data_IF_361312496513
#
_entry.id   IF_361312496513
#
_cell.length_a   1.000
_cell.length_b   1.000
_cell.length_c   1.000
_cell.angle_alpha   90.00
_cell.angle_beta   90.00
_cell.angle_gamma   90.00
#
_symmetry.space_group_name_H-M   'P 1'
#
loop_
_entity.id
_entity.type
_entity.pdbx_description
1 polymer ?
#
# COMPACT_ATOMS: atom_id res chain seq x y z
N UNK A 1 -4.14 -23.58 -0.30
CA UNK A 1 -2.88 -22.61 -1.12
C UNK A 1 -2.75 -23.76 -2.36
N UNK A 2 -2.63 -23.39 -3.47
CA UNK A 2 -1.77 -24.10 -4.74
C UNK A 2 -0.33 -23.57 -4.62
N UNK A 3 0.75 -24.61 -5.16
CA UNK A 3 1.78 -23.84 -5.28
C UNK A 3 2.35 -22.30 -5.47
N UNK A 4 1.34 -22.04 -6.62
CA UNK A 4 1.36 -20.49 -7.06
C UNK A 4 0.58 -19.48 -6.65
N UNK A 5 -0.37 -20.01 -5.48
CA UNK A 5 -0.86 -19.14 -4.88
C UNK A 5 0.31 -18.68 -3.66
N UNK A 6 0.77 -20.00 -2.67
CA UNK A 6 1.92 -19.78 -1.40
C UNK A 6 2.89 -18.97 -2.67
N UNK A 7 3.60 -19.48 -3.53
CA UNK A 7 4.67 -18.23 -3.98
C UNK A 7 4.37 -17.01 -3.99
N UNK A 8 3.18 -16.88 -4.89
CA UNK A 8 2.83 -15.14 -4.70
C UNK A 8 2.75 -14.70 -3.46
N UNK A 9 1.98 -15.15 -2.76
CA UNK A 9 1.92 -14.41 -1.30
C UNK A 9 3.49 -14.81 -0.36
N UNK A 10 4.17 -15.23 -0.84
CA UNK A 10 5.63 -15.39 0.04
C UNK A 10 6.54 -14.29 -0.55
N UNK A 11 6.16 -14.64 -1.85
CA UNK A 11 7.24 -13.16 -2.71
C UNK A 11 6.40 -11.93 -2.12
N UNK A 12 5.23 -12.08 -2.11
CA UNK A 12 4.51 -10.73 -1.17
C UNK A 12 5.27 -9.77 -0.02
N UNK A 13 4.94 -11.08 0.95
CA UNK A 13 5.40 -10.96 2.49
C UNK A 13 6.93 -10.40 2.27
N UNK A 14 7.74 -11.33 1.64
CA UNK A 14 9.49 -10.68 1.23
C UNK A 14 9.67 -9.21 0.51
N UNK A 15 8.87 -9.16 0.05
CA UNK A 15 8.68 -7.80 -0.70
C UNK A 15 9.68 -7.47 -1.92
N UNK A 16 10.36 -8.66 -1.99
CA UNK A 16 11.24 -8.70 -3.12
C UNK A 16 10.45 -8.71 -4.34
N UNK A 17 10.43 -8.04 -4.86
CA UNK A 17 9.28 -8.32 -6.93
C UNK A 17 10.71 -8.58 -7.72
N UNK A 18 11.39 -9.54 -7.90
CA UNK A 18 12.10 -9.76 -9.20
C UNK A 18 11.84 -9.04 -10.26
N UNK A 19 11.50 -8.41 -10.96
CA UNK A 19 11.21 -7.97 -12.42
C UNK A 19 12.30 -7.36 -12.64
N UNK A 20 11.17 -6.72 -13.86
CA UNK A 20 11.83 -5.47 -14.42
C UNK A 20 11.31 -4.18 -14.79
N UNK A 21 10.03 -3.97 -13.89
CA UNK A 21 10.30 -2.84 -13.45
C UNK A 21 9.04 -2.15 -14.72
N UNK A 22 7.85 -2.92 -15.21
CA UNK A 22 6.55 -2.39 -15.86
C UNK A 22 5.26 -2.62 -15.29
N UNK A 23 4.36 -2.20 -15.59
CA UNK A 23 2.84 -1.81 -15.04
C UNK A 23 2.10 -2.39 -16.43
N UNK A 24 1.47 -3.43 -16.13
CA UNK A 24 0.61 -3.81 -17.51
C UNK A 24 -0.61 -3.63 -17.01
N UNK A 25 -1.35 -3.38 -18.16
CA UNK A 25 -2.84 -3.84 -18.60
C UNK A 25 -3.42 -4.71 -19.61
N UNK A 26 -4.64 -5.05 -19.82
CA UNK A 26 -5.24 -5.35 -21.16
C UNK A 26 -5.80 -4.60 -21.49
N UNK A 27 -5.83 -4.15 -23.06
CA UNK A 27 -6.84 -2.94 -23.32
C UNK A 27 -6.83 -3.49 -25.05
N UNK A 28 -8.04 -3.46 -25.33
CA UNK A 28 -8.71 -4.37 -26.23
C UNK A 28 -8.41 -6.18 -26.66
N UNK A 29 -8.14 -6.74 -25.14
CA UNK A 29 -7.52 -7.95 -25.10
C UNK A 29 -6.23 -7.95 -25.67
N UNK A 30 -4.92 -6.77 -25.67
CA UNK A 30 -3.52 -7.04 -26.04
C UNK A 30 -3.17 -6.89 -24.60
N UNK A 31 -2.00 -6.99 -24.38
CA UNK A 31 -1.38 -6.82 -22.87
C UNK A 31 -0.23 -5.60 -23.88
N UNK A 32 -0.75 -4.39 -22.82
CA UNK A 32 0.37 -3.01 -22.78
C UNK A 32 0.75 -2.88 -21.81
N UNK A 33 1.93 -2.27 -22.24
CA UNK A 33 2.74 -1.38 -21.09
C UNK A 33 1.97 -0.08 -20.81
N UNK A 34 1.51 0.15 -19.61
CA UNK A 34 1.06 0.96 -18.70
C UNK A 34 1.66 2.37 -18.57
N UNK A 35 3.02 1.84 -17.50
CA UNK A 35 3.70 2.79 -17.11
C UNK A 35 5.41 1.88 -16.86
N UNK A 36 6.50 2.57 -17.04
CA UNK A 36 7.88 2.13 -16.63
C UNK A 36 8.77 2.77 -15.69
N UNK A 37 8.65 2.30 -14.95
CA UNK A 37 9.39 2.68 -13.41
C UNK A 37 11.14 3.47 -13.74
N UNK A 38 11.04 4.42 -12.95
CA UNK A 38 12.19 5.26 -13.10
C UNK A 38 13.38 4.85 -12.28
N UNK A 39 14.38 4.26 -12.91
CA UNK A 39 15.68 3.72 -12.11
C UNK A 39 15.61 2.36 -13.21
N UNK A 40 14.76 1.58 -13.12
CA UNK A 40 14.49 0.04 -13.33
C UNK A 40 14.94 -0.40 -15.03
N UNK A 41 15.42 -1.62 -15.13
CA UNK A 41 15.91 -2.05 -15.87
C UNK A 41 14.91 -1.90 -17.37
N UNK A 42 13.73 -1.70 -17.29
CA UNK A 42 12.77 -1.71 -18.02
C UNK A 42 12.78 -0.37 -18.81
N UNK A 43 13.05 0.68 -17.89
CA UNK A 43 13.52 1.98 -18.59
C UNK A 43 15.01 2.12 -19.41
N UNK A 44 15.98 1.34 -18.72
CA UNK A 44 17.56 1.18 -19.44
C UNK A 44 17.28 0.57 -20.81
N UNK A 45 16.41 -0.33 -20.93
CA UNK A 45 16.20 -1.23 -22.37
C UNK A 45 15.47 -0.60 -22.46
N UNK A 46 14.84 0.12 -22.57
CA UNK A 46 14.07 1.49 -23.15
C UNK A 46 12.36 0.99 -23.92
N UNK A 47 12.16 0.84 -22.80
CA UNK A 47 10.60 -0.12 -22.97
C UNK A 47 10.07 1.36 -22.71
N UNK A 48 8.44 1.40 -23.01
CA UNK A 48 7.96 2.96 -23.11
C UNK A 48 6.43 2.42 -22.93
N UNK A 49 5.81 3.29 -22.32
CA UNK A 49 4.26 3.24 -22.28
C UNK A 49 3.45 3.11 -23.22
N UNK A 50 2.62 2.67 -23.35
CA UNK A 50 1.48 2.20 -24.64
C UNK A 50 2.65 0.79 -25.90
N UNK A 51 3.32 0.13 -25.31
CA UNK A 51 4.33 -0.60 -26.13
C UNK A 51 2.97 -1.99 -26.18
N UNK A 52 2.99 -2.58 -27.20
CA UNK A 52 2.13 -3.98 -26.83
C UNK A 52 3.05 -4.81 -26.65
N UNK A 53 3.36 -5.72 -25.68
CA UNK A 53 3.64 -6.90 -26.04
C UNK A 53 3.29 -8.11 -26.65
N UNK A 54 3.96 -8.69 -27.32
CA UNK A 54 3.66 -9.73 -28.25
C UNK A 54 4.20 -11.50 -27.70
N UNK A 55 5.12 -11.38 -26.94
CA UNK A 55 5.92 -12.54 -26.91
C UNK A 55 6.51 -12.45 -25.18
N UNK A 56 7.31 -13.36 -24.55
CA UNK A 56 8.10 -13.37 -23.41
C UNK A 56 8.60 -14.55 -24.01
N UNK A 57 10.11 -14.79 -23.94
CA UNK A 57 10.89 -15.67 -24.11
C UNK A 57 10.86 -16.74 -24.90
N UNK A 58 10.08 -16.22 -26.23
CA UNK A 58 9.56 -17.13 -27.20
C UNK A 58 7.77 -17.37 -27.46
N UNK A 59 7.66 -16.95 -25.82
CA UNK A 59 6.20 -17.76 -25.91
C UNK A 59 4.99 -16.10 -26.02
N UNK A 60 4.16 -17.28 -27.08
CA UNK A 60 3.34 -15.29 -27.05
C UNK A 60 2.54 -15.22 -25.97
N UNK A 61 2.25 -13.90 -25.92
CA UNK A 61 1.10 -13.98 -24.58
C UNK A 61 -0.23 -13.07 -25.15
N UNK A 62 -0.07 -13.41 -26.50
CA UNK A 62 -2.41 -13.43 -26.27
C UNK A 62 -3.46 -14.44 -25.96
N UNK A 63 -4.29 -14.00 -25.23
CA UNK A 63 -4.86 -14.85 -24.73
C UNK A 63 -4.88 -15.45 -23.38
N UNK A 64 -3.21 -14.74 -22.84
CA UNK A 64 -3.10 -14.69 -21.29
C UNK A 64 -3.52 -14.06 -20.30
N UNK A 65 -3.67 -14.29 -19.38
CA UNK A 65 -4.48 -13.30 -18.29
C UNK A 65 -3.34 -12.58 -17.92
N UNK A 66 -3.20 -11.19 -16.91
CA UNK A 66 -1.88 -10.08 -16.72
C UNK A 66 -1.33 -10.96 -15.62
N UNK A 67 -1.72 -11.93 -14.38
CA UNK A 67 -0.88 -12.79 -13.89
C UNK A 67 -0.27 -13.61 -14.56
N UNK A 68 -0.92 -14.24 -15.65
CA UNK A 68 0.24 -15.64 -16.29
C UNK A 68 1.42 -14.62 -17.18
N UNK A 69 1.37 -13.42 -17.94
CA UNK A 69 2.32 -12.57 -18.28
C UNK A 69 3.22 -11.79 -17.34
N UNK A 70 3.05 -11.59 -16.15
CA UNK A 70 3.55 -11.07 -15.26
C UNK A 70 4.93 -11.96 -14.35
N UNK A 71 4.26 -13.17 -14.10
CA UNK A 71 4.84 -14.77 -14.07
C UNK A 71 5.81 -14.97 -15.13
N UNK A 72 5.61 -14.92 -16.48
CA UNK A 72 6.89 -14.99 -17.47
C UNK A 72 8.06 -13.91 -17.66
N UNK A 73 7.22 -12.26 -16.90
CA UNK A 73 8.53 -11.68 -16.74
C UNK A 73 8.94 -11.75 -15.75
N UNK A 74 8.78 -12.74 -14.54
CA UNK A 74 9.02 -12.64 -13.00
C UNK A 74 10.66 -13.69 -13.57
N UNK A 75 11.59 -13.84 -12.75
CA UNK A 75 12.04 -14.56 -12.61
C UNK A 75 13.73 -14.48 -11.65
N UNK A 76 14.63 -15.29 -11.25
CA UNK A 76 15.79 -15.00 -10.32
C UNK A 76 16.31 -14.06 -10.78
N UNK A 77 16.98 -13.03 -9.64
CA UNK A 77 17.79 -11.75 -9.96
C UNK A 77 18.60 -12.14 -10.74
N UNK A 78 19.42 -10.92 -11.83
CA UNK A 78 20.35 -11.26 -12.36
C UNK A 78 19.86 -12.21 -14.15
N UNK A 79 18.67 -12.33 -13.72
CA UNK A 79 18.79 -13.31 -15.42
C UNK A 79 17.95 -12.58 -15.86
N UNK A 80 17.67 -12.98 -17.14
CA UNK A 80 17.53 -11.93 -18.48
C UNK A 80 16.20 -12.38 -18.97
N UNK A 81 15.29 -11.89 -19.55
CA UNK A 81 14.15 -11.81 -19.84
C UNK A 81 14.17 -11.34 -21.66
N UNK A 82 13.70 -12.07 -22.89
CA UNK A 82 13.62 -11.67 -23.77
C UNK A 82 11.90 -11.38 -23.90
N UNK A 83 11.70 -9.95 -24.48
CA UNK A 83 10.39 -9.52 -24.55
C UNK A 83 10.42 -8.64 -25.94
N UNK A 84 9.39 -9.32 -26.88
CA UNK A 84 8.88 -8.84 -27.79
C UNK A 84 7.76 -7.69 -28.21
N UNK A 85 7.97 -6.46 -28.52
CA UNK A 85 7.56 -5.74 -28.27
C UNK A 85 6.71 -5.22 -29.67
N UNK A 86 5.60 -4.35 -29.92
CA UNK A 86 4.89 -3.48 -31.03
C UNK A 86 4.69 -1.95 -30.77
N UNK A 87 5.83 -1.55 -31.20
CA UNK A 87 5.87 -0.04 -31.31
C UNK A 87 5.95 0.50 -32.48
N UNK A 88 4.36 1.53 -32.89
CA UNK A 88 4.42 2.23 -34.27
C UNK A 88 4.37 1.14 -35.53
N UNK A 89 3.72 -0.21 -35.00
CA UNK A 89 3.79 -1.22 -36.05
C UNK A 89 5.21 -1.94 -36.18
N UNK A 90 6.13 -1.54 -35.85
CA UNK A 90 7.40 -2.11 -35.61
C UNK A 90 7.66 -3.03 -34.28
N UNK A 91 8.07 -4.41 -34.83
CA UNK A 91 8.46 -5.39 -34.15
C UNK A 91 9.97 -5.00 -33.45
N UNK A 92 10.11 -4.96 -32.12
CA UNK A 92 10.75 -4.79 -31.27
C UNK A 92 11.41 -5.89 -30.43
N UNK A 93 12.86 -6.41 -30.62
CA UNK A 93 13.40 -7.17 -29.73
C UNK A 93 13.51 -6.57 -28.13
N UNK A 94 13.43 -6.62 -27.38
CA UNK A 94 14.42 -6.51 -25.58
C UNK A 94 15.12 -7.10 -25.09
N UNK A 95 16.39 -7.42 -24.56
CA UNK A 95 16.82 -8.37 -23.79
C UNK A 95 16.94 -7.41 -22.32
N UNK A 96 16.43 -8.29 -21.63
CA UNK A 96 15.90 -6.92 -20.09
C UNK A 96 16.69 -8.05 -19.36
N UNK A 97 17.63 -7.02 -18.25
CA UNK A 97 18.11 -8.13 -17.00
C UNK A 97 16.77 -7.92 -15.92
N UNK A 98 16.47 -8.78 -15.08
CA UNK A 98 15.47 -8.94 -13.59
C UNK A 98 16.31 -8.70 -12.56
N UNK A 99 15.54 -7.20 -12.33
CA UNK A 99 16.07 -6.89 -10.45
C UNK A 99 15.17 -7.12 -9.51
N UNK A 100 15.49 -6.96 -8.44
CA UNK A 100 14.75 -6.29 -7.65
C UNK A 100 14.20 -5.20 -7.63
N UNK A 101 13.05 -4.93 -8.23
CA UNK A 101 11.84 -3.85 -8.02
C UNK A 101 11.69 -3.37 -6.31
N UNK A 102 12.39 -1.98 -6.49
CA UNK A 102 11.67 -1.15 -5.02
C UNK A 102 10.49 -0.25 -5.62
N UNK A 103 9.29 -1.00 -5.32
CA UNK A 103 8.30 -0.05 -5.31
C UNK A 103 8.17 1.37 -4.25
N UNK A 104 7.97 1.77 -4.43
CA UNK A 104 7.98 3.12 -3.98
C UNK A 104 5.94 3.18 -3.41
N UNK A 105 6.17 2.86 -2.11
CA UNK A 105 4.50 2.70 -1.01
C UNK A 105 4.74 4.27 -0.40
N UNK A 106 5.06 4.92 -0.23
CA UNK A 106 4.90 6.19 0.05
C UNK A 106 4.80 7.46 -0.45
N UNK A 107 4.34 8.32 -1.51
CA UNK A 107 4.22 9.86 -2.12
C UNK A 107 3.83 10.76 -1.14
N UNK A 108 4.50 11.65 -1.29
CA UNK A 108 4.49 13.03 -0.29
C UNK A 108 4.16 14.33 -1.57
N UNK A 109 3.78 15.06 -1.16
CA UNK A 109 3.52 16.42 -1.69
C UNK A 109 2.94 17.85 -0.42
N UNK A 110 3.28 19.06 -0.45
CA UNK A 110 2.60 19.70 0.15
C UNK A 110 1.64 20.76 -1.08
N UNK A 111 0.46 20.98 0.11
CA UNK A 111 -1.05 21.04 -0.55
C UNK A 111 -1.03 22.67 0.17
N UNK A 112 -1.68 23.24 -1.09
CA UNK A 112 -2.06 24.67 -0.09
C UNK A 112 -0.78 25.69 1.08
N UNK A 113 0.48 25.35 0.09
CA UNK A 113 1.86 26.02 1.09
C UNK A 113 1.79 25.38 2.60
N UNK A 114 0.57 24.87 3.68
CA UNK A 114 0.66 24.48 4.70
C UNK A 114 0.52 23.01 5.15
N UNK A 115 -0.20 22.52 4.13
CA UNK A 115 -0.63 21.17 4.64
C UNK A 115 0.29 20.30 3.93
N UNK A 116 0.90 19.33 4.76
CA UNK A 116 1.47 17.70 3.96
C UNK A 116 0.38 16.92 3.71
N UNK A 117 0.83 16.37 2.58
CA UNK A 117 0.17 15.35 2.34
C UNK A 117 1.11 14.35 1.84
N UNK A 118 0.73 12.97 2.71
CA UNK A 118 1.72 11.87 2.69
C UNK A 118 0.39 10.34 2.20
N UNK A 119 0.44 9.95 1.19
CA UNK A 119 -0.11 8.93 0.81
C UNK A 119 1.22 7.34 1.17
N UNK A 120 0.34 6.48 1.58
CA UNK A 120 0.63 5.20 1.98
C UNK A 120 0.17 4.72 1.08
N UNK A 121 0.39 3.92 0.17
CA UNK A 121 -0.46 2.89 -1.13
C UNK A 121 -0.28 1.60 -0.52
N UNK A 122 0.59 0.87 0.04
CA UNK A 122 0.55 -0.38 0.85
C UNK A 122 1.79 -0.22 1.90
N UNK A 123 1.65 -1.03 2.84
CA UNK A 123 2.54 -1.40 4.03
C UNK A 123 3.29 -2.31 3.61
N UNK A 124 3.67 -3.02 2.28
CA UNK A 124 4.92 -4.44 2.24
C UNK A 124 5.78 -4.25 1.71
N UNK A 125 6.11 -2.69 1.58
CA UNK A 125 7.47 -2.95 1.21
C UNK A 125 8.57 -2.17 2.51
N UNK A 126 9.70 -3.30 2.58
CA UNK A 126 11.00 -3.09 3.58
C UNK A 126 11.34 -1.57 3.79
N UNK A 127 11.54 -0.80 2.91
CA UNK A 127 11.30 0.56 2.91
C UNK A 127 10.58 1.34 3.33
N UNK A 128 9.31 0.95 3.54
CA UNK A 128 8.17 2.00 3.86
C UNK A 128 8.35 3.24 4.88
N UNK A 129 9.24 2.45 6.24
CA UNK A 129 9.29 2.84 7.31
C UNK A 129 10.16 4.02 6.93
N UNK A 130 11.15 3.98 5.90
CA UNK A 130 11.86 5.27 5.61
C UNK A 130 11.44 6.07 4.77
N UNK A 131 11.13 5.40 3.62
CA UNK A 131 10.07 6.38 2.83
C UNK A 131 8.90 7.64 3.43
N UNK A 132 8.52 6.81 4.88
CA UNK A 132 8.21 7.81 5.46
C UNK A 132 7.98 9.10 6.07
N UNK A 133 9.47 8.38 6.55
CA UNK A 133 10.14 9.66 7.50
C UNK A 133 10.38 10.43 6.61
N UNK A 134 10.88 9.88 5.26
CA UNK A 134 11.71 11.16 4.16
C UNK A 134 10.17 12.06 3.93
N UNK A 135 8.98 11.43 3.87
CA UNK A 135 7.97 12.07 3.37
C UNK A 135 7.50 12.98 4.44
N UNK A 136 7.68 12.55 5.71
CA UNK A 136 7.91 13.47 6.99
C UNK A 136 8.69 14.84 6.35
N UNK A 137 9.82 14.58 6.66
CA UNK A 137 10.97 15.47 6.19
C UNK A 137 10.42 16.67 5.12
N UNK A 138 10.51 16.07 3.89
CA UNK A 138 9.64 16.89 2.97
C UNK A 138 8.48 17.87 3.74
N UNK A 139 7.58 17.46 4.32
CA UNK A 139 6.37 18.09 4.98
C UNK A 139 6.60 19.14 5.87
N UNK A 140 7.85 18.41 7.39
CA UNK A 140 7.90 19.18 8.13
C UNK A 140 7.82 20.41 8.78
N UNK A 141 7.97 21.78 7.20
CA UNK A 141 7.67 22.91 7.38
C UNK A 141 6.10 23.25 7.63
N UNK A 142 4.91 22.24 7.21
CA UNK A 142 3.65 22.58 6.96
C UNK A 142 2.87 22.15 8.48
N UNK A 143 1.86 23.09 8.92
CA UNK A 143 1.02 23.42 10.16
C UNK A 143 0.32 22.18 10.16
N UNK A 144 -0.08 21.19 9.52
CA UNK A 144 -0.83 20.31 9.18
C UNK A 144 -1.09 19.32 8.63
N UNK A 145 -0.90 18.00 8.49
CA UNK A 145 -0.95 16.33 7.36
C UNK A 145 -2.18 15.89 7.48
N UNK A 146 -2.60 15.55 6.20
CA UNK A 146 -3.02 14.43 5.58
C UNK A 146 -2.40 13.19 5.44
N UNK A 147 -3.03 12.49 6.14
CA UNK A 147 -2.58 11.09 5.70
C UNK A 147 -3.29 10.50 4.96
N UNK A 148 -2.77 9.77 3.54
CA UNK A 148 -4.12 9.30 2.91
C UNK A 148 -3.66 8.07 2.67
N UNK A 149 -4.63 6.54 3.16
CA UNK A 149 -4.68 5.21 3.44
C UNK A 149 -5.90 4.66 2.70
N UNK A 150 -6.65 5.65 1.77
CA UNK A 150 -7.28 4.92 0.41
C UNK A 150 -6.71 3.93 -0.21
N UNK A 151 -7.65 3.05 -0.94
CA UNK A 151 -6.81 1.64 -1.77
C UNK A 151 -6.00 0.79 -1.20
N UNK A 152 -5.51 1.21 0.50
CA UNK A 152 -3.99 0.81 0.68
C UNK A 152 -4.62 -0.56 1.81
N UNK A 153 -4.52 -1.52 1.13
CA UNK A 153 -4.91 -2.64 1.64
C UNK A 153 -4.53 -3.42 2.66
N UNK A 154 -3.59 -2.85 3.28
CA UNK A 154 -2.53 -3.44 4.64
C UNK A 154 -1.03 -3.73 3.58
N UNK A 155 -0.35 -4.89 4.66
CA UNK A 155 1.08 -4.89 4.31
C UNK A 155 1.53 -5.92 5.76
N UNK A 156 2.65 -5.33 6.18
CA UNK A 156 3.41 -6.13 7.07
C UNK A 156 3.26 -5.07 8.34
N UNK A 157 2.57 -5.70 9.59
CA UNK A 157 2.07 -5.45 10.89
C UNK A 157 3.07 -4.41 11.35
N UNK A 158 4.62 -4.30 11.00
CA UNK A 158 5.79 -3.79 11.68
C UNK A 158 5.53 -2.35 11.28
N UNK A 159 5.35 -2.41 9.60
CA UNK A 159 5.78 -1.00 8.94
C UNK A 159 4.08 -0.09 9.84
N UNK A 160 3.49 -0.48 9.93
CA UNK A 160 2.05 0.32 10.48
C UNK A 160 2.50 0.37 11.92
N UNK A 161 2.86 -0.82 12.79
CA UNK A 161 3.21 0.06 14.35
C UNK A 161 4.34 0.78 14.27
N UNK A 162 5.41 0.85 13.27
CA UNK A 162 6.16 2.20 13.31
C UNK A 162 5.71 3.05 12.94
N UNK A 163 4.95 3.09 11.88
CA UNK A 163 4.42 4.61 11.43
C UNK A 163 3.10 5.32 12.45
N UNK A 164 2.85 4.42 13.49
CA UNK A 164 1.92 4.80 14.85
C UNK A 164 2.60 5.09 15.54
N UNK A 165 3.22 4.42 15.68
CA UNK A 165 4.63 4.89 17.10
C UNK A 165 5.33 6.78 16.88
N UNK A 166 5.54 6.99 15.76
CA UNK A 166 5.46 8.25 15.50
C UNK A 166 4.70 9.22 15.90
N UNK A 167 3.49 9.01 15.79
CA UNK A 167 2.20 9.39 16.38
C UNK A 167 2.49 9.26 17.85
N UNK A 168 2.23 8.13 18.58
CA UNK A 168 1.98 7.72 19.67
C UNK A 168 2.77 7.22 20.24
N UNK A 169 3.40 8.40 21.52
CA UNK A 169 4.82 7.98 21.89
C UNK A 169 5.03 6.99 23.49
N UNK A 170 3.30 6.82 23.95
CA UNK A 170 3.27 5.69 24.44
C UNK A 170 2.19 5.15 24.70
N UNK A 171 1.92 4.11 25.24
CA UNK A 171 0.67 3.06 25.22
C UNK A 171 0.76 2.47 24.25
N UNK A 172 -0.43 1.19 24.45
CA UNK A 172 -0.86 0.24 23.26
C UNK A 172 -0.68 0.31 22.27
N UNK A 173 -0.42 0.13 20.63
CA UNK A 173 -0.26 0.45 19.49
C UNK A 173 -1.37 -0.67 19.26
N UNK A 174 -1.59 -2.12 19.27
CA UNK A 174 -2.27 -2.99 18.97
C UNK A 174 -2.14 -4.46 19.72
N UNK A 175 -2.95 -4.64 20.26
CA UNK A 175 -3.43 -6.67 20.71
C UNK A 175 -3.65 -7.27 19.83
N UNK A 176 -2.88 -8.34 19.99
CA UNK A 176 -3.35 -9.62 19.22
C UNK A 176 -3.12 -10.46 20.03
N UNK A 177 -4.64 -11.07 20.04
CA UNK A 177 -5.94 -11.87 21.13
C UNK A 177 -5.70 -13.65 20.34
N UNK A 178 -5.15 -14.31 20.62
CA UNK A 178 -4.71 -15.71 20.45
C UNK A 178 -6.08 -16.84 20.24
N UNK A 179 -6.45 -17.88 20.04
CA UNK A 179 -7.72 -18.51 19.73
C UNK A 179 -7.60 -19.35 21.68
N UNK A 180 -6.78 -18.83 22.35
CA UNK A 180 -6.86 -19.71 23.61
C UNK A 180 -7.08 -18.45 25.02
N UNK A 181 -7.29 -17.20 24.36
CA UNK A 181 -6.99 -16.45 25.57
C UNK A 181 -5.69 -15.27 25.36
N UNK A 182 -4.89 -15.79 24.95
CA UNK A 182 -3.98 -15.35 24.45
C UNK A 182 -3.86 -14.04 24.23
N UNK A 183 -2.86 -13.30 24.46
CA UNK A 183 -3.20 -11.64 24.36
C UNK A 183 -1.61 -10.99 24.39
N UNK A 184 -1.01 -10.81 23.32
CA UNK A 184 0.06 -9.84 23.33
C UNK A 184 -0.65 -8.55 22.93
N UNK A 185 0.41 -7.67 23.74
CA UNK A 185 -0.01 -6.26 23.42
C UNK A 185 1.67 -5.80 22.43
N UNK A 186 1.32 -5.05 21.31
CA UNK A 186 2.54 -4.18 21.05
C UNK A 186 2.73 -2.89 21.11
N UNK A 187 3.21 -2.55 22.23
CA UNK A 187 3.32 -0.95 22.81
C UNK A 187 4.40 0.17 21.75
N UNK A 188 4.15 1.23 21.93
CA UNK A 188 4.63 2.44 21.75
C UNK A 188 6.02 2.50 22.28
N UNK A 189 7.12 2.58 21.39
CA UNK A 189 8.89 2.67 22.28
C UNK A 189 8.92 4.26 22.00
N UNK A 190 9.34 4.97 22.97
CA UNK A 190 10.03 6.24 22.72
C UNK A 190 10.60 6.02 21.56
N UNK A 191 10.51 7.95 21.24
CA UNK A 191 10.78 7.73 19.45
C UNK A 191 11.22 9.54 19.97
N UNK A 192 12.55 9.72 19.67
CA UNK A 192 12.54 11.39 19.60
C UNK A 192 12.17 11.96 18.19
N UNK A 193 11.58 11.76 17.27
CA UNK A 193 10.60 11.94 16.35
C UNK A 193 9.31 11.62 16.37
N UNK A 194 8.15 12.55 16.69
CA UNK A 194 6.85 12.42 16.97
C UNK A 194 5.94 13.58 16.05
N UNK A 195 5.14 12.71 15.46
CA UNK A 195 4.23 13.71 15.01
C UNK A 195 3.27 14.64 16.00
N UNK A 196 3.84 15.80 15.79
CA UNK A 196 2.60 16.94 16.57
C UNK A 196 1.67 17.38 16.25
N UNK A 197 2.05 17.49 14.93
CA UNK A 197 0.75 18.40 13.67
C UNK A 197 -0.71 17.74 14.01
N UNK A 198 -1.83 18.48 13.81
CA UNK A 198 -3.03 18.34 13.55
C UNK A 198 -3.10 16.99 12.11
N UNK A 199 -3.81 16.63 12.31
CA UNK A 199 -4.04 15.09 11.34
C UNK A 199 -4.98 14.99 11.11
N UNK A 200 -5.63 14.85 9.57
CA UNK A 200 -6.64 14.00 9.55
C UNK A 200 -6.13 12.65 8.30
N UNK A 201 -7.04 11.41 8.77
CA UNK A 201 -6.40 10.61 8.26
C UNK A 201 -7.75 10.01 6.69
N UNK A 202 -7.23 9.99 5.55
CA UNK A 202 -8.37 9.46 4.74
C UNK A 202 -8.70 8.22 4.94
N UNK A 203 -9.41 7.77 4.78
CA UNK A 203 -9.92 6.06 4.63
C UNK A 203 -11.24 5.84 3.64
N UNK A 204 -10.87 4.51 3.32
CA UNK A 204 -12.11 4.10 2.52
C UNK A 204 -12.46 2.39 2.54
N UNK A 205 -13.57 1.97 1.63
CA UNK A 205 -14.06 -0.02 2.32
C UNK A 205 -12.80 -0.47 1.50
N UNK A 206 -11.59 -0.01 1.13
CA UNK A 206 -10.29 -0.76 0.76
C UNK A 206 -8.85 -0.58 1.52
N UNK A 207 -9.52 0.21 2.32
CA UNK A 207 -8.52 0.35 3.66
C UNK A 207 -8.54 -0.63 4.49
N UNK A 208 -7.25 -1.68 4.97
CA UNK A 208 -7.57 -3.09 5.21
C UNK A 208 -6.32 -3.49 6.44
N UNK A 209 -6.62 -4.09 7.32
CA UNK A 209 -5.54 -4.76 7.67
C UNK A 209 -4.29 -3.67 8.56
N UNK A 210 -3.38 -3.72 8.20
CA UNK A 210 -2.25 -2.94 8.30
C UNK A 210 -2.75 -1.52 8.53
N UNK A 211 -3.33 -1.01 7.71
CA UNK A 211 -4.57 0.41 7.54
C UNK A 211 -5.31 0.64 8.25
N UNK A 212 -6.30 -0.50 8.94
CA UNK A 212 -6.73 -0.26 9.89
C UNK A 212 -5.83 -0.60 11.45
N UNK A 213 -5.13 -1.02 11.96
CA UNK A 213 -3.97 -0.89 12.78
C UNK A 213 -3.73 0.59 12.98
N UNK A 214 -2.98 1.03 11.57
CA UNK A 214 -2.47 2.34 11.86
C UNK A 214 -3.78 3.62 12.07
N UNK A 215 -4.98 3.37 11.53
CA UNK A 215 -5.70 4.20 11.63
C UNK A 215 -6.82 4.11 12.77
N UNK A 216 -7.02 2.58 13.27
CA UNK A 216 -7.44 2.49 14.68
C UNK A 216 -6.83 3.16 15.54
N UNK A 217 -5.31 3.59 15.51
CA UNK A 217 -4.61 3.28 16.89
C UNK A 217 -4.47 5.28 17.15
N UNK A 218 -4.51 5.78 15.97
CA UNK A 218 -4.52 7.52 15.99
C UNK A 218 -5.97 7.56 16.02
N UNK A 219 -7.50 7.50 15.83
CA UNK A 219 -8.75 7.48 15.93
C UNK A 219 -8.26 7.16 17.77
N UNK A 220 -8.18 5.76 18.17
CA UNK A 220 -8.10 5.61 19.93
C UNK A 220 -7.92 6.24 20.76
N UNK A 221 -6.34 6.69 20.61
CA UNK A 221 -6.09 8.30 20.71
C UNK A 221 -6.08 9.71 20.87
N UNK A 222 -6.91 10.15 19.94
CA UNK A 222 -7.51 11.39 19.64
C UNK A 222 -5.98 11.69 18.43
N UNK A 223 -4.92 11.32 17.84
CA UNK A 223 -4.02 11.31 17.64
C UNK A 223 -4.71 12.19 15.99
N UNK A 224 -5.50 12.05 15.12
CA UNK A 224 -5.90 12.26 13.95
C UNK A 224 -7.65 12.04 14.08
N UNK A 225 -8.03 13.14 13.54
CA UNK A 225 -9.69 12.59 13.23
C UNK A 225 -9.65 11.58 11.49
N UNK A 226 -10.59 10.88 11.32
CA UNK A 226 -10.51 9.62 10.35
C UNK A 226 -11.40 10.52 9.13
N UNK A 227 -11.66 10.13 8.25
CA UNK A 227 -12.46 11.18 7.47
C UNK A 227 -12.54 10.33 5.82
N UNK A 228 -13.54 9.94 5.78
CA UNK A 228 -14.22 8.96 4.54
C UNK A 228 -15.41 7.98 4.53
N UNK A 229 -14.83 6.79 4.17
CA UNK A 229 -15.86 5.95 4.37
C UNK A 229 -15.51 4.82 5.41
N UNK A 230 -16.13 3.76 5.87
CA UNK A 230 -16.00 2.67 6.81
C UNK A 230 -15.04 1.51 6.09
N UNK A 231 -13.58 1.49 6.56
CA UNK A 231 -12.82 0.44 6.57
C UNK A 231 -13.54 -1.22 6.30
N UNK A 232 -12.59 -1.77 5.60
CA UNK A 232 -12.76 -3.07 5.28
C UNK A 232 -13.41 -4.00 5.76
N UNK A 233 -12.26 -3.80 6.82
CA UNK A 233 -12.79 -4.65 8.68
C UNK A 233 -12.06 -5.78 8.24
N UNK A 234 -10.79 -5.94 8.51
CA UNK A 234 -9.63 -7.52 7.96
C UNK A 234 -8.80 -7.13 9.34
N UNK A 235 -9.56 -8.16 10.45
CA UNK A 235 -9.14 -8.07 11.64
C UNK A 235 -8.18 -9.36 12.30
N UNK A 236 -8.32 -10.06 11.49
CA UNK A 236 -7.65 -11.80 11.50
C UNK A 236 -6.22 -11.70 11.73
N UNK A 237 -5.54 -12.14 11.90
CA UNK A 237 -4.03 -12.77 12.14
C UNK A 237 -3.51 -14.29 11.16
N UNK A 238 -3.24 -13.92 9.94
CA UNK A 238 -3.13 -15.44 9.07
C UNK A 238 -1.81 -15.57 9.45
N UNK A 239 -0.96 -17.41 9.36
CA UNK A 239 -0.15 -17.74 9.52
C UNK A 239 -0.02 -18.62 8.32
N UNK A 240 1.24 -18.29 7.65
CA UNK A 240 1.43 -18.66 6.43
C UNK A 240 2.06 -20.33 6.86
N UNK A 241 1.37 -21.66 6.59
CA UNK A 241 2.12 -22.80 6.79
C UNK A 241 2.57 -23.66 5.60
N UNK A 242 3.78 -23.31 5.15
CA UNK A 242 4.10 -24.35 4.14
C UNK A 242 4.07 -25.75 4.34
N UNK A 243 3.78 -26.19 3.24
CA UNK A 243 3.15 -27.70 2.88
C UNK A 243 4.32 -28.69 1.91
N UNK A 244 4.48 -29.68 1.97
CA UNK A 244 5.31 -30.07 1.20
C UNK A 244 4.46 -29.94 -0.39
N UNK A 245 5.56 -29.73 -1.63
CA UNK A 245 5.20 -29.73 -3.13
C UNK A 245 5.17 -28.00 -3.01
N UNK A 246 5.47 -27.08 -2.68
CA UNK A 246 5.63 -25.82 -2.28
C UNK A 246 3.98 -25.28 -2.30
N UNK A 247 3.48 -25.58 -1.77
CA UNK A 247 1.70 -25.70 -1.17
C UNK A 247 2.02 -25.21 -0.04
N UNK A 248 0.44 -24.25 0.34
CA UNK A 248 0.52 -23.87 1.85
C UNK A 248 -0.81 -23.66 2.50
N UNK A 249 -0.83 -23.70 3.93
CA UNK A 249 -2.24 -23.49 4.58
C UNK A 249 -2.20 -21.68 4.91
N UNK A 250 -2.83 -21.39 4.93
CA UNK A 250 -3.59 -19.79 5.41
C UNK A 250 -4.57 -20.72 6.82
N UNK A 251 -3.60 -20.39 7.81
CA UNK A 251 -4.74 -20.18 9.55
C UNK A 251 -4.58 -19.35 9.88
N UNK A 252 -5.80 -19.07 10.44
CA UNK A 252 -6.07 -17.59 11.16
C UNK A 252 -5.71 -18.25 12.58
N UNK A 253 -4.78 -17.66 12.88
CA UNK A 253 -4.37 -17.79 14.35
C UNK A 253 -4.63 -16.68 15.66
N UNK A 254 -4.96 -15.32 15.35
CA UNK A 254 -4.98 -14.62 16.77
C UNK A 254 -6.63 -13.42 15.52
N UNK A 255 -6.54 -12.40 16.36
CA UNK A 255 -7.46 -11.58 16.22
C UNK A 255 -6.55 -10.09 16.15
N UNK A 256 -6.66 -8.99 15.75
CA UNK A 256 -6.35 -7.39 15.93
C UNK A 256 -7.24 -6.90 16.85
N UNK A 257 -7.02 -6.29 18.00
CA UNK A 257 -7.78 -5.09 18.92
C UNK A 257 -7.18 -4.08 18.82
N UNK A 258 -7.91 -2.90 18.25
CA UNK A 258 -7.35 -1.65 18.94
C UNK A 258 -6.96 -1.24 19.74
N UNK A 259 -6.47 -0.23 20.23
CA UNK A 259 -5.96 0.06 21.43
C UNK A 259 -6.37 -0.13 23.13
N UNK A 260 -8.28 0.50 22.22
CA UNK A 260 -9.06 0.38 23.12
C UNK A 260 -9.84 -1.07 23.39
N UNK A 261 -9.59 -1.85 22.90
CA UNK A 261 -10.04 -2.93 22.66
C UNK A 261 -10.63 -3.44 22.15
N UNK A 262 -10.91 -2.57 20.79
CA UNK A 262 -12.21 -3.09 19.97
C UNK A 262 -12.04 -3.78 18.45
N UNK A 263 -12.75 -5.06 18.37
CA UNK A 263 -12.53 -5.76 17.45
C UNK A 263 -13.21 -4.93 16.12
N UNK A 264 -12.16 -5.23 15.16
CA UNK A 264 -12.33 -4.58 13.97
C UNK A 264 -12.95 -5.45 12.61
N UNK A 265 -12.75 -6.82 13.37
CA UNK A 265 -13.08 -7.71 12.34
C UNK A 265 -14.53 -7.87 11.76
N UNK A 266 -14.63 -7.95 10.24
CA UNK A 266 -16.25 -7.81 10.00
C UNK A 266 -16.85 -6.63 9.97
N UNK A 267 -16.12 -5.51 10.48
CA UNK A 267 -17.20 -4.45 11.29
C UNK A 267 -16.06 -3.32 10.64
N UNK A 268 -14.90 -3.49 10.67
CA UNK A 268 -14.40 -1.93 9.90
C UNK A 268 -14.06 -1.03 11.23
N UNK A 269 -13.59 0.19 10.78
CA UNK A 269 -13.78 1.03 11.81
C UNK A 269 -14.60 2.46 10.74
N UNK A 270 -15.19 3.12 11.68
CA UNK A 270 -16.30 4.07 11.13
C UNK A 270 -15.66 5.27 11.27
N UNK A 271 -15.39 6.11 9.93
CA UNK A 271 -14.36 7.33 10.20
C UNK A 271 -15.20 8.15 11.06
N UNK A 272 -14.39 9.60 11.64
CA UNK A 272 -15.25 10.50 12.45
C UNK A 272 -16.42 11.80 11.48
N UNK A 273 -15.76 11.64 10.29
CA UNK A 273 -16.33 12.10 9.38
C UNK A 273 -16.72 11.15 8.19
N UNK A 274 -17.94 11.39 8.04
CA UNK A 274 -18.21 10.55 7.21
C UNK A 274 -18.55 11.37 5.50
N UNK A 275 -17.76 11.09 4.34
CA UNK A 275 -17.82 11.64 2.96
C UNK A 275 -17.69 10.56 1.96
N UNK A 276 -18.53 10.14 1.26
CA UNK A 276 -18.73 9.54 0.36
C UNK A 276 -18.70 9.92 -0.82
N UNK A 277 -17.51 9.57 -1.92
CA UNK A 277 -17.31 10.22 -3.31
C UNK A 277 -18.85 9.58 -4.34
N UNK A 278 -19.22 10.93 -4.48
CA UNK A 278 -20.25 10.60 -5.99
C UNK A 278 -19.50 10.29 -6.90
N UNK A 279 -20.51 9.45 -7.75
CA UNK A 279 -20.12 9.25 -9.00
C UNK A 279 -19.82 10.51 -10.07
N UNK A 280 -20.48 11.53 -9.93
CA UNK A 280 -19.96 12.78 -10.43
C UNK A 280 -18.78 13.37 -10.14
N UNK A 281 -18.07 13.35 -8.61
CA UNK A 281 -16.96 13.69 -8.32
C UNK A 281 -15.91 13.04 -8.90
N UNK A 282 -15.95 11.34 -9.28
CA UNK A 282 -15.16 10.51 -10.00
C UNK A 282 -15.17 10.86 -10.96
N UNK A 283 -16.48 11.08 -11.90
CA UNK A 283 -16.71 11.72 -13.40
C UNK A 283 -15.84 13.04 -13.59
N UNK A 284 -15.73 14.17 -12.72
CA UNK A 284 -15.36 14.90 -12.71
C UNK A 284 -13.68 15.38 -12.16
N UNK A 285 -13.24 14.12 -11.73
CA UNK A 285 -11.90 13.96 -10.76
C UNK A 285 -12.25 15.05 -10.40
N UNK A 286 -13.03 15.24 -9.25
CA UNK A 286 -13.33 15.93 -8.20
C UNK A 286 -13.08 14.99 -6.80
N UNK A 287 -12.17 15.59 -5.79
CA UNK A 287 -11.69 14.45 -4.58
C UNK A 287 -12.21 15.39 -3.63
N UNK A 288 -14.02 15.21 -3.71
CA UNK A 288 -14.45 15.82 -2.42
C UNK A 288 -13.95 15.26 -1.06
N UNK A 289 -13.82 13.93 -1.23
CA UNK A 289 -12.60 13.90 0.31
C UNK A 289 -11.89 14.36 0.81
N UNK A 290 -10.90 14.60 -0.12
CA UNK A 290 -9.69 15.68 0.22
C UNK A 290 -10.16 17.13 0.47
N UNK A 291 -11.11 17.24 -0.48
CA UNK A 291 -11.32 18.52 -0.35
C UNK A 291 -11.90 18.85 1.47
N UNK A 292 -12.76 17.99 1.72
CA UNK A 292 -13.16 18.23 2.80
C UNK A 292 -12.15 17.86 4.03
N UNK A 293 -11.06 16.82 3.80
CA UNK A 293 -10.12 16.70 4.64
C UNK A 293 -9.40 18.17 4.76
N UNK A 294 -9.22 18.79 4.01
CA UNK A 294 -8.22 20.51 3.80
C UNK A 294 -9.09 21.24 4.89
N UNK A 295 -10.66 20.88 4.42
CA UNK A 295 -11.35 22.30 5.62
C UNK A 295 -11.42 21.71 6.84
N UNK A 296 -10.91 20.69 7.10
CA UNK A 296 -11.79 20.04 8.42
C UNK A 296 -10.15 20.41 9.21
N UNK A 297 -8.95 20.01 8.49
CA UNK A 297 -7.60 20.43 8.68
C UNK A 297 -7.01 21.69 9.35
N UNK A 298 -7.70 22.69 8.23
CA UNK A 298 -7.73 24.54 8.54
C UNK A 298 -8.71 24.70 9.65
N UNK A 299 -9.74 24.06 9.93
CA UNK A 299 -10.38 24.57 11.40
C UNK A 299 -9.70 23.54 12.58
N UNK A 300 -8.94 22.14 12.62
CA UNK A 300 -7.95 22.05 13.34
C UNK A 300 -6.91 22.97 13.51
N UNK A 301 -6.20 23.42 12.85
CA UNK A 301 -5.03 24.44 12.96
C UNK A 301 -5.37 25.88 14.11
N UNK A 302 -6.93 26.31 13.41
CA UNK A 302 -7.54 27.32 14.21
C UNK A 302 -7.50 27.10 15.11
N UNK A 303 -8.76 26.12 16.09
CA UNK A 303 -8.38 25.77 17.25
C UNK A 303 -7.38 25.31 18.28
N UNK A 304 -6.11 25.39 17.76
CA UNK A 304 -4.78 24.96 18.27
C UNK A 304 -4.02 26.45 18.39
N UNK A 305 -4.52 27.53 18.31
CA UNK A 305 -4.05 29.07 18.33
C UNK A 305 -5.03 29.69 19.44
#
# INVERSE_FOLDING_TARGET
MSKQEYLEQNNSINSKITGIGVNIASVAGKIRIENVMEGTPAQFANLLPKDIILSIDGKNVNGLSLSEVANLVRGPENSFVNITILRNNDKLSKRVMRKEIKIKTVKSSVLDKNIGYIQITSFIGSTTPNEFLEALEKTKNTQGLILDLRGNTGGLLPNAVFIANLFIPKGNIVSIVGRNGYKYDINAQDTEFGVKKPTVVLVDGNSASASEILSGALKDYNKAKLLGTKTYGKGMVQKIIPMPNETGINLTVAKYLTPKGTDINKKGITPDIKVVLSIQDVKNNNDAQLQAAKNTLSQMMLSKR
#
